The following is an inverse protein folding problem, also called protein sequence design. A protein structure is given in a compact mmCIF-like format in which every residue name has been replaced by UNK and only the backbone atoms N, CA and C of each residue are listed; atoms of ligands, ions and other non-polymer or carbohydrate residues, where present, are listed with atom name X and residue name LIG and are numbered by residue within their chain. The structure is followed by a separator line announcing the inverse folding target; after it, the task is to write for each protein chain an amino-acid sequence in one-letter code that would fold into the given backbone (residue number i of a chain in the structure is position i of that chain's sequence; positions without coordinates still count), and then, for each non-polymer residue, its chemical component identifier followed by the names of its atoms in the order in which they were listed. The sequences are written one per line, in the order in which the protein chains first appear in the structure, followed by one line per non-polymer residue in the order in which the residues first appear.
data_IF_497231671345
#
_entry.id   IF_497231671345
#
_cell.length_a   1.000
_cell.length_b   1.000
_cell.length_c   1.000
_cell.angle_alpha   90.00
_cell.angle_beta   90.00
_cell.angle_gamma   90.00
#
_symmetry.space_group_name_H-M   'P 1'
#
loop_
_entity.id
_entity.type
_entity.pdbx_description
1 polymer ?
#
# COMPACT_ATOMS: atom_id res chain seq x y z
N UNK A 1 -4.11 -22.54 18.64
CA UNK A 1 -4.57 -22.86 17.55
C UNK A 1 -4.39 -21.69 16.83
N UNK A 2 -3.12 -21.98 15.43
CA UNK A 2 -2.95 -20.89 14.69
C UNK A 2 -3.90 -21.07 13.31
N UNK A 3 -4.48 -19.65 13.29
CA UNK A 3 -5.18 -19.70 11.80
C UNK A 3 -4.31 -19.42 10.66
N UNK A 4 -4.21 -20.53 10.05
CA UNK A 4 -3.79 -20.14 8.44
C UNK A 4 -4.48 -19.26 8.00
N UNK A 5 -4.17 -18.40 7.21
CA UNK A 5 -5.11 -17.59 6.22
C UNK A 5 -4.10 -17.08 5.16
N UNK A 6 -4.56 -17.96 4.13
CA UNK A 6 -3.44 -18.04 2.87
C UNK A 6 -3.74 -16.85 2.32
N UNK A 7 -4.40 -16.00 2.19
CA UNK A 7 -4.29 -14.32 1.98
C UNK A 7 -2.78 -13.64 2.29
N UNK A 8 -2.60 -14.07 3.74
CA UNK A 8 -1.84 -13.40 4.36
C UNK A 8 -0.35 -13.91 3.24
N UNK A 9 0.10 -15.50 3.48
CA UNK A 9 0.82 -15.69 2.76
C UNK A 9 0.99 -15.35 1.41
N UNK A 10 0.31 -15.41 0.66
CA UNK A 10 0.29 -15.20 -0.68
C UNK A 10 0.70 -13.69 -0.69
N UNK A 11 0.17 -12.44 0.23
CA UNK A 11 1.05 -10.85 0.40
C UNK A 11 2.42 -10.66 0.42
N UNK A 12 2.59 -12.00 1.69
CA UNK A 12 3.90 -11.90 1.76
C UNK A 12 4.62 -12.31 0.40
N UNK A 13 4.39 -13.41 0.16
CA UNK A 13 5.16 -13.60 -0.97
C UNK A 13 5.22 -12.54 -2.01
N UNK A 14 4.47 -11.77 -2.59
CA UNK A 14 4.38 -11.30 -3.37
C UNK A 14 4.70 -9.92 -3.17
N UNK A 15 5.00 -9.57 -1.35
CA UNK A 15 5.90 -8.30 -1.32
C UNK A 15 7.20 -9.05 -0.99
N UNK A 16 7.73 -9.89 -1.34
CA UNK A 16 9.01 -10.32 -1.27
C UNK A 16 9.41 -9.56 -2.73
N UNK A 17 8.95 -9.54 -3.14
CA UNK A 17 9.22 -8.50 -5.05
C UNK A 17 9.48 -7.12 -4.46
N UNK A 18 10.11 -5.83 -4.57
CA UNK A 18 10.38 -4.72 -4.14
C UNK A 18 9.73 -4.01 -5.47
N UNK A 19 9.74 -4.32 -6.69
CA UNK A 19 9.19 -3.71 -7.49
C UNK A 19 7.10 -3.82 -7.53
N UNK A 20 7.07 -4.76 -6.78
CA UNK A 20 5.33 -5.42 -6.67
C UNK A 20 4.95 -3.89 -5.88
N UNK A 21 5.71 -3.83 -4.67
CA UNK A 21 5.40 -2.80 -3.37
C UNK A 21 5.64 -0.86 -4.19
N UNK A 22 6.85 -0.88 -5.02
CA UNK A 22 6.91 0.35 -6.13
C UNK A 22 5.35 0.83 -6.97
N UNK A 23 5.00 -0.48 -7.27
CA UNK A 23 3.80 -0.74 -8.31
C UNK A 23 2.71 -0.24 -7.54
N UNK A 24 2.36 -0.65 -6.34
CA UNK A 24 1.71 -0.58 -5.66
C UNK A 24 1.19 0.86 -5.12
N UNK A 25 2.48 0.88 -4.58
CA UNK A 25 2.88 3.12 -4.17
C UNK A 25 2.10 3.59 -4.82
N UNK A 26 2.72 3.46 -6.26
CA UNK A 26 2.66 4.30 -7.48
C UNK A 26 1.51 4.86 -7.88
N UNK A 27 0.45 3.34 -8.06
CA UNK A 27 -1.07 3.41 -8.62
C UNK A 27 -1.73 3.80 -7.62
N UNK A 28 -1.83 3.40 -6.35
CA UNK A 28 -2.83 4.14 -4.92
C UNK A 28 -2.62 5.86 -5.25
N UNK A 29 -1.28 6.22 -5.51
CA UNK A 29 -1.26 7.68 -5.55
C UNK A 29 -1.47 8.27 -6.25
N UNK A 30 -1.46 7.47 -8.06
CA UNK A 30 -2.00 8.08 -9.17
C UNK A 30 -3.86 8.43 -9.20
N UNK A 31 -4.20 6.43 -8.23
CA UNK A 31 -5.49 6.81 -8.70
C UNK A 31 -5.68 8.32 -7.67
N UNK A 32 -5.70 8.36 -6.68
CA UNK A 32 -5.62 9.40 -5.93
C UNK A 32 -5.39 10.87 -6.14
N UNK A 33 -4.60 10.86 -7.38
CA UNK A 33 -3.98 12.11 -7.68
C UNK A 33 -3.60 12.99 -6.69
N UNK A 34 -2.54 12.02 -5.66
CA UNK A 34 -1.92 12.82 -4.43
C UNK A 34 -0.28 12.99 -4.77
N UNK A 35 0.75 13.50 -4.48
CA UNK A 35 2.09 13.62 -4.61
C UNK A 35 2.56 12.28 -3.64
N UNK A 36 3.62 12.80 -3.10
CA UNK A 36 4.38 11.69 -2.15
C UNK A 36 4.39 12.11 -0.73
N UNK A 37 4.08 13.66 -0.49
CA UNK A 37 4.55 13.93 0.87
C UNK A 37 2.56 13.71 1.38
N UNK A 38 1.80 13.98 0.37
CA UNK A 38 0.14 14.00 0.62
C UNK A 38 0.00 12.97 0.80
N UNK A 39 0.45 11.60 0.37
CA UNK A 39 0.76 9.99 0.41
C UNK A 39 1.28 9.59 1.88
N UNK A 40 2.43 9.99 1.98
CA UNK A 40 2.53 10.13 3.08
C UNK A 40 2.00 10.31 4.38
N UNK A 41 1.66 11.60 4.30
CA UNK A 41 1.04 12.02 5.23
C UNK A 41 -0.93 11.01 5.51
N UNK A 42 -1.30 10.50 4.42
CA UNK A 42 -2.09 9.49 4.66
C UNK A 42 -1.83 8.28 5.33
N UNK A 43 -0.68 7.72 4.80
CA UNK A 43 -0.03 6.31 4.94
C UNK A 43 0.72 6.21 6.26
N UNK A 44 0.59 7.54 6.96
CA UNK A 44 1.35 7.48 8.36
C UNK A 44 2.90 7.09 8.09
N UNK A 45 3.51 7.17 6.73
CA UNK A 45 5.04 7.27 6.58
C UNK A 45 5.48 8.60 6.13
N UNK A 46 7.12 8.68 6.83
CA UNK A 46 7.75 9.28 5.62
C UNK A 46 7.87 10.15 4.85
N UNK A 47 7.80 10.85 4.09
CA UNK A 47 7.76 11.10 2.49
C UNK A 47 9.31 10.61 1.86
N UNK A 48 10.23 10.88 2.33
CA UNK A 48 11.17 10.09 2.37
C UNK A 48 11.40 8.78 2.08
N UNK A 49 10.92 8.14 2.92
CA UNK A 49 10.27 6.52 2.94
C UNK A 49 9.67 5.84 1.67
N UNK A 50 8.95 6.65 1.52
CA UNK A 50 7.99 6.51 0.07
C UNK A 50 8.43 7.20 -1.14
N UNK A 51 9.22 7.64 -1.22
CA UNK A 51 10.52 8.40 -2.43
C UNK A 51 11.31 7.01 -2.64
N UNK A 52 12.18 6.99 -1.51
CA UNK A 52 12.91 5.64 -1.24
C UNK A 52 12.45 4.22 -1.57
N UNK A 53 11.17 3.57 -1.02
CA UNK A 53 10.75 2.70 -1.79
C UNK A 53 10.30 2.93 -3.52
N UNK A 54 9.71 4.16 -3.89
CA UNK A 54 9.53 4.13 -5.75
C UNK A 54 11.21 4.53 -5.88
N UNK A 55 12.02 4.21 -5.88
CA UNK A 55 13.22 4.25 -6.38
C UNK A 55 13.93 2.35 -6.23
N UNK A 56 12.88 1.74 -5.87
CA UNK A 56 13.49 0.52 -5.93
C UNK A 56 14.10 0.13 -4.26
N UNK A 57 13.90 0.86 -3.21
CA UNK A 57 14.63 0.37 -1.94
C UNK A 57 13.34 0.01 -1.33
N UNK A 58 14.07 -0.82 -0.26
CA UNK A 58 13.30 -2.00 0.26
C UNK A 58 13.09 -1.56 1.40
N UNK A 59 11.54 -2.01 1.72
CA UNK A 59 10.93 -1.42 2.88
C UNK A 59 10.79 -2.59 4.06
N UNK A 60 11.38 -2.19 5.48
CA UNK A 60 11.25 -3.38 6.43
C UNK A 60 9.66 -4.00 6.48
N UNK A 61 8.43 -3.46 6.40
CA UNK A 61 7.56 -4.01 6.15
C UNK A 61 6.76 -3.93 4.98
N UNK A 62 6.80 -4.56 3.69
CA UNK A 62 6.34 -4.23 2.96
C UNK A 62 4.63 -4.89 2.61
N UNK A 63 4.44 -5.82 3.24
CA UNK A 63 3.10 -6.49 3.58
C UNK A 63 2.05 -5.67 4.64
N UNK A 64 2.90 -5.09 4.86
CA UNK A 64 1.81 -4.32 6.12
C UNK A 64 1.29 -2.96 5.28
N UNK A 65 2.64 -2.24 4.63
CA UNK A 65 2.22 -0.83 3.66
C UNK A 65 1.42 -1.15 3.08
N UNK A 66 1.28 -2.66 2.29
CA UNK A 66 0.71 -3.18 0.92
C UNK A 66 -1.10 -3.07 1.51
N UNK A 67 -0.78 -3.31 2.81
CA UNK A 67 -2.35 -3.96 3.63
C UNK A 67 -3.00 -2.39 3.72
N UNK A 68 -2.73 -1.76 4.18
CA UNK A 68 -3.31 -0.51 4.60
C UNK A 68 -3.47 0.00 3.23
N UNK A 69 -2.56 -0.18 2.40
CA UNK A 69 -3.33 0.67 0.83
C UNK A 69 -4.25 0.26 0.12
N UNK A 70 -4.43 -1.28 0.28
CA UNK A 70 -5.51 -2.09 -0.26
C UNK A 70 -7.16 -1.98 0.67
N UNK A 71 -6.88 -1.69 2.24
CA UNK A 71 -7.86 -1.66 3.04
C UNK A 71 -8.53 0.32 2.71
N UNK A 72 -7.59 0.83 2.42
CA UNK A 72 -7.99 2.39 2.16
C UNK A 72 -8.62 2.32 0.97
N UNK A 73 -7.94 1.96 -0.07
CA UNK A 73 -8.61 1.64 -1.46
C UNK A 73 -10.11 1.25 -1.17
N UNK A 74 -10.40 0.05 -0.36
CA UNK A 74 -11.64 -0.67 -0.22
C UNK A 74 -12.65 0.68 0.36
N UNK A 75 -11.94 0.95 1.29
CA UNK A 75 -13.02 2.00 2.24
C UNK A 75 -13.21 3.00 1.29
N UNK A 76 -12.16 3.59 0.67
CA UNK A 76 -12.96 4.66 -0.67
C UNK A 76 -13.87 3.98 -1.37
N UNK A 77 -14.02 3.15 -1.86
CA UNK A 77 -14.96 2.30 -2.99
C UNK A 77 -16.06 2.19 -2.06
N UNK A 78 -16.08 1.47 -0.77
CA UNK A 78 -17.44 1.75 -0.17
C UNK A 78 -18.25 2.86 -0.04
N UNK A 79 -17.59 3.83 0.39
CA UNK A 79 -17.90 5.68 0.75
C UNK A 79 -18.18 5.96 -0.43
N UNK A 80 -17.90 5.69 -1.99
CA UNK A 80 -18.43 6.37 -2.93
C UNK A 80 -19.95 5.66 -3.42
N UNK A 81 -20.34 4.45 -3.10
CA UNK A 81 -20.99 3.80 -3.57
C UNK A 81 -22.59 4.08 -2.25
N UNK A 82 -22.01 3.99 -0.99
CA UNK A 82 -23.06 4.42 -0.29
C UNK A 82 -23.68 5.99 -0.40
N UNK A 83 -23.07 6.41 -1.69
CA UNK A 83 -23.81 8.22 -1.45
C UNK A 83 -24.56 8.01 -2.89
N UNK A 84 -25.01 7.02 -3.80
CA UNK A 84 -25.72 6.56 -4.47
C UNK A 84 -26.80 6.11 -4.58
#
# INVERSE_FOLDING_TARGET
MSVKTPEFDKLHAQCGNPQFVTDTLRHFRKQLGINVAEAGYLLGVPARTLEGIEQGREFRYPALLVKLIINLEGMMEEARDGEA
#
